data_IF_858613910577
#
_entry.id   IF_858613910577
#
_cell.length_a   1.000
_cell.length_b   1.000
_cell.length_c   1.000
_cell.angle_alpha   90.00
_cell.angle_beta   90.00
_cell.angle_gamma   90.00
#
_symmetry.space_group_name_H-M   'P 1'
#
loop_
_entity.id
_entity.type
_entity.pdbx_description
1 polymer ?
#
# COMPACT_ATOMS: atom_id res chain seq x y z
N UNK A 1 19.46 -73.62 17.91
CA UNK A 1 19.91 -73.26 18.81
C UNK A 1 19.92 -71.54 19.28
N UNK A 2 19.13 -71.18 19.77
CA UNK A 2 19.46 -69.61 20.25
C UNK A 2 20.00 -68.22 19.58
N UNK A 3 19.26 -67.43 19.59
CA UNK A 3 18.06 -66.80 19.84
C UNK A 3 17.61 -65.51 19.46
N UNK A 4 16.60 -65.17 19.07
CA UNK A 4 15.81 -64.00 18.74
C UNK A 4 16.39 -62.33 19.56
N UNK A 5 15.94 -61.66 18.77
CA UNK A 5 14.52 -60.79 19.42
C UNK A 5 14.38 -59.42 18.40
N UNK A 6 13.05 -59.18 17.73
CA UNK A 6 12.58 -57.79 17.28
C UNK A 6 13.32 -56.53 17.06
N UNK A 7 12.41 -55.91 16.45
CA UNK A 7 12.02 -54.59 16.19
C UNK A 7 12.22 -54.36 15.02
N UNK A 8 10.53 -54.69 13.95
CA UNK A 8 9.04 -53.62 14.02
C UNK A 8 9.41 -52.88 13.01
N UNK A 9 8.55 -53.22 11.90
CA UNK A 9 7.60 -52.57 11.14
C UNK A 9 7.63 -51.17 11.38
N UNK A 10 8.16 -49.88 10.44
CA UNK A 10 7.49 -48.50 10.30
C UNK A 10 7.64 -48.09 9.52
N UNK A 11 7.16 -48.09 8.54
CA UNK A 11 6.54 -47.40 7.16
C UNK A 11 6.97 -45.97 7.57
N UNK A 12 8.07 -45.00 7.36
CA UNK A 12 8.33 -43.48 7.48
C UNK A 12 8.28 -42.74 5.41
N UNK A 13 7.00 -42.88 5.67
CA UNK A 13 6.11 -41.70 4.81
C UNK A 13 7.11 -40.09 4.84
N UNK A 14 8.71 -40.51 4.23
CA UNK A 14 8.99 -39.15 4.40
C UNK A 14 8.49 -38.08 3.06
N UNK A 15 7.61 -37.63 3.47
CA UNK A 15 6.92 -36.29 3.12
C UNK A 15 7.78 -35.30 3.02
N UNK A 16 9.14 -35.01 2.50
CA UNK A 16 9.68 -33.27 2.42
C UNK A 16 8.57 -32.41 2.30
N UNK A 17 8.16 -32.13 3.59
CA UNK A 17 7.27 -30.72 3.57
C UNK A 17 7.95 -29.75 3.32
N UNK A 18 8.41 -29.16 2.32
CA UNK A 18 8.80 -28.28 2.12
C UNK A 18 8.41 -27.26 3.00
N UNK A 19 9.34 -26.57 4.13
CA UNK A 19 8.33 -24.85 4.55
C UNK A 19 7.70 -24.44 3.60
N UNK A 20 6.79 -24.39 3.72
CA UNK A 20 5.54 -23.23 3.07
C UNK A 20 5.48 -21.85 3.87
N UNK A 21 7.12 -21.52 3.53
CA UNK A 21 6.88 -19.70 4.06
C UNK A 21 6.24 -19.37 2.66
N UNK A 22 5.01 -19.11 3.05
CA UNK A 22 3.48 -18.49 2.61
C UNK A 22 3.75 -16.49 3.72
N UNK A 23 4.67 -16.48 3.27
CA UNK A 23 5.19 -14.74 4.04
C UNK A 23 3.63 -14.11 2.70
N UNK A 24 2.82 -13.73 3.32
CA UNK A 24 1.94 -12.79 2.34
C UNK A 24 2.83 -11.56 2.20
N UNK A 25 3.34 -11.27 0.67
CA UNK A 25 3.70 -9.84 0.56
C UNK A 25 3.33 -8.94 1.34
N UNK A 26 3.92 -8.01 1.85
CA UNK A 26 3.31 -6.69 2.72
C UNK A 26 3.01 -5.89 1.80
N UNK A 27 1.67 -5.37 1.81
CA UNK A 27 0.49 -4.66 1.40
C UNK A 27 0.26 -3.14 1.89
N UNK A 28 0.42 -1.66 1.51
CA UNK A 28 -0.34 -0.79 2.15
C UNK A 28 -1.44 -1.37 3.30
N UNK A 29 -1.27 -0.69 4.62
CA UNK A 29 -2.56 -1.27 5.45
C UNK A 29 -4.16 -0.75 4.38
N UNK A 30 -5.48 -1.65 4.81
CA UNK A 30 -6.76 -1.39 5.03
C UNK A 30 -6.95 0.01 4.99
N UNK A 31 -6.68 0.37 6.63
CA UNK A 31 -6.93 1.84 7.14
C UNK A 31 -5.55 1.76 8.18
N UNK A 32 -5.50 3.43 7.93
CA UNK A 32 -4.16 4.01 8.88
C UNK A 32 -4.68 5.25 9.14
N UNK A 33 -3.90 5.87 10.42
CA UNK A 33 -4.47 7.16 10.84
C UNK A 33 -3.07 8.15 11.00
N UNK A 34 -2.56 8.38 9.87
CA UNK A 34 -1.06 9.17 9.98
C UNK A 34 -1.68 10.40 10.89
N UNK A 35 -0.58 10.62 12.16
CA UNK A 35 -0.37 11.51 12.74
C UNK A 35 1.07 12.66 11.72
N UNK A 36 1.19 13.66 12.66
CA UNK A 36 2.11 14.84 11.50
C UNK A 36 3.31 14.60 11.45
N UNK A 37 4.03 13.09 12.38
CA UNK A 37 5.10 12.58 12.02
C UNK A 37 5.45 11.27 11.57
N UNK A 38 4.03 11.07 10.53
CA UNK A 38 3.95 9.70 9.81
C UNK A 38 3.99 8.41 10.83
N UNK A 39 3.34 8.38 11.83
CA UNK A 39 2.95 6.87 13.15
C UNK A 39 1.41 7.09 12.25
N UNK A 40 1.12 5.95 12.13
CA UNK A 40 -0.27 5.27 11.56
C UNK A 40 -0.08 4.94 13.29
N UNK A 41 -1.28 5.65 14.05
CA UNK A 41 -1.62 5.43 15.19
C UNK A 41 -2.85 3.89 15.32
N UNK A 42 -3.21 3.44 14.23
CA UNK A 42 -4.03 2.46 14.19
C UNK A 42 -3.21 1.00 14.42
N UNK A 43 -1.90 1.21 13.25
CA UNK A 43 -1.03 -0.02 13.53
C UNK A 43 -0.22 0.05 14.58
N UNK A 44 0.44 1.19 14.87
CA UNK A 44 1.33 1.77 15.55
C UNK A 44 3.20 2.15 14.57
N UNK A 45 3.00 1.84 13.22
CA UNK A 45 3.90 1.52 12.50
C UNK A 45 4.40 2.97 12.02
N UNK A 46 5.45 3.61 12.03
CA UNK A 46 6.18 4.26 11.08
C UNK A 46 6.28 4.18 9.49
N UNK A 47 5.17 5.26 9.18
CA UNK A 47 5.66 5.14 7.56
C UNK A 47 5.80 6.42 6.62
N UNK A 48 7.10 6.57 6.72
CA UNK A 48 8.09 7.90 6.29
C UNK A 48 7.75 8.10 4.45
N UNK A 49 7.36 8.69 4.04
CA UNK A 49 7.03 8.91 2.85
C UNK A 49 8.34 9.71 2.08
N UNK A 50 8.59 8.90 1.14
CA UNK A 50 10.49 10.25 0.43
C UNK A 50 10.59 9.68 -1.11
N UNK A 51 11.27 10.10 -1.75
CA UNK A 51 11.94 10.29 -2.86
C UNK A 51 10.76 10.96 -4.08
N UNK A 52 10.28 11.53 -3.29
CA UNK A 52 8.93 12.76 -4.09
C UNK A 52 9.49 13.56 -5.03
N UNK A 53 8.90 13.03 -6.66
CA UNK A 53 9.21 13.89 -7.61
C UNK A 53 7.54 14.04 -8.52
N UNK A 54 7.59 14.85 -9.14
CA UNK A 54 6.38 15.40 -9.82
C UNK A 54 6.93 16.48 -10.82
N UNK A 55 5.65 15.78 -11.97
CA UNK A 55 5.79 17.09 -12.77
C UNK A 55 3.77 17.46 -13.25
N UNK A 56 3.80 18.43 -13.88
CA UNK A 56 2.41 18.88 -14.85
C UNK A 56 1.49 19.38 -13.60
N UNK A 57 0.69 19.97 -13.75
CA UNK A 57 -0.47 20.69 -12.90
C UNK A 57 -1.25 19.72 -12.20
N UNK A 58 -2.43 20.45 -10.91
CA UNK A 58 -2.84 19.53 -10.34
C UNK A 58 -3.78 18.40 -11.49
N UNK A 59 -3.96 17.59 -11.17
CA UNK A 59 -5.34 16.66 -11.93
C UNK A 59 -4.84 16.14 -12.56
N UNK A 60 -3.74 16.57 -13.65
CA UNK A 60 -3.10 16.27 -15.12
C UNK A 60 -1.70 15.64 -15.03
N UNK A 61 -0.87 16.24 -13.81
CA UNK A 61 0.36 15.80 -13.82
C UNK A 61 0.64 14.35 -12.98
N UNK A 62 1.99 14.03 -13.36
CA UNK A 62 2.57 12.77 -12.01
C UNK A 62 3.32 13.20 -11.37
N UNK A 63 3.27 12.13 -10.36
CA UNK A 63 4.60 11.84 -9.59
C UNK A 63 4.88 10.84 -8.84
N UNK A 64 6.05 10.47 -8.77
CA UNK A 64 6.63 9.11 -8.70
C UNK A 64 6.91 9.51 -6.37
N UNK A 65 6.68 9.03 -5.74
CA UNK A 65 7.17 8.92 -3.97
C UNK A 65 7.28 7.32 -3.56
N UNK A 66 8.08 7.13 -2.40
CA UNK A 66 8.20 5.77 -2.26
C UNK A 66 7.43 5.57 -0.35
N UNK A 67 6.79 4.73 0.30
CA UNK A 67 6.69 4.64 1.53
C UNK A 67 7.01 3.88 1.91
N UNK A 68 8.07 3.90 3.65
CA UNK A 68 8.11 2.26 3.72
C UNK A 68 6.92 1.79 4.25
N UNK A 69 7.44 0.55 4.54
CA UNK A 69 5.88 -0.05 4.93
C UNK A 69 6.42 -0.94 6.61
N UNK A 70 5.72 -1.54 7.57
CA UNK A 70 6.18 -2.09 8.22
C UNK A 70 7.73 -3.08 8.74
N UNK A 71 7.39 -3.77 7.08
CA UNK A 71 8.38 -4.99 7.27
C UNK A 71 9.66 -4.42 7.00
N UNK A 72 9.96 -2.93 6.59
CA UNK A 72 10.76 -2.44 6.43
C UNK A 72 11.32 -2.48 4.29
N UNK A 73 9.85 -2.51 4.28
CA UNK A 73 10.31 -2.78 2.63
C UNK A 73 9.74 -1.07 2.14
N UNK A 74 10.45 -1.11 1.10
CA UNK A 74 10.01 0.90 0.56
C UNK A 74 9.14 0.27 -0.70
N UNK A 75 7.90 0.77 -0.71
CA UNK A 75 6.20 0.27 -1.76
C UNK A 75 6.67 1.94 -2.68
N UNK A 76 6.08 1.33 -4.02
CA UNK A 76 6.30 2.57 -4.54
C UNK A 76 4.80 2.74 -5.33
N UNK A 77 4.17 4.06 -5.10
CA UNK A 77 3.00 4.08 -4.98
C UNK A 77 2.21 3.99 -6.80
N UNK A 78 3.19 4.27 -7.32
CA UNK A 78 2.83 3.83 -9.00
C UNK A 78 2.65 2.22 -9.15
N UNK A 79 3.33 1.70 -8.43
CA UNK A 79 3.25 -0.19 -8.11
C UNK A 79 2.05 -0.46 -7.46
N UNK A 80 0.88 -0.97 -8.39
CA UNK A 80 -0.30 -1.33 -7.82
C UNK A 80 -0.92 -2.62 -8.55
N UNK A 81 -2.10 -3.58 -7.77
CA UNK A 81 -2.41 -4.27 -8.51
C UNK A 81 -3.41 -5.64 -7.40
N UNK A 82 -3.51 -6.63 -7.79
CA UNK A 82 -4.18 -7.47 -7.14
C UNK A 82 -3.32 -8.46 -6.50
N UNK A 83 -2.85 -8.60 -5.38
CA UNK A 83 -2.43 -9.35 -4.55
C UNK A 83 -2.50 -10.80 -4.24
N UNK A 84 -3.93 -11.41 -4.08
CA UNK A 84 -4.17 -12.37 -4.50
C UNK A 84 -5.87 -11.98 -4.94
N UNK A 85 -6.58 -13.24 -5.44
CA UNK A 85 -7.84 -13.06 -5.45
C UNK A 85 -7.92 -14.65 -6.42
N UNK A 86 -9.05 -15.32 -5.96
CA UNK A 86 -9.49 -16.84 -6.54
C UNK A 86 -10.94 -16.89 -5.64
N UNK A 87 -11.15 -18.23 -5.87
CA UNK A 87 -12.55 -19.29 -5.35
C UNK A 87 -12.00 -19.32 -3.86
N UNK A 88 -13.10 -18.33 -3.55
CA UNK A 88 -13.24 -18.69 -2.04
C UNK A 88 -12.27 -17.92 -1.30
N UNK A 89 -11.37 -16.95 -1.85
CA UNK A 89 -10.42 -15.89 -1.80
C UNK A 89 -10.69 -14.66 -1.44
N UNK A 90 -10.50 -13.62 -0.92
CA UNK A 90 -10.98 -12.15 -0.82
C UNK A 90 -9.88 -11.78 -2.18
N UNK A 91 -10.57 -10.69 -2.69
CA UNK A 91 -9.79 -10.00 -3.67
C UNK A 91 -8.99 -8.46 -3.43
N UNK A 92 -7.80 -8.92 -3.04
CA UNK A 92 -7.04 -7.78 -1.97
C UNK A 92 -6.34 -7.01 -3.15
N UNK A 93 -7.01 -5.93 -3.12
CA UNK A 93 -6.26 -4.61 -4.49
C UNK A 93 -5.53 -3.56 -3.38
N UNK A 94 -4.33 -3.16 -4.05
CA UNK A 94 -3.49 -2.33 -3.55
C UNK A 94 -3.06 -1.07 -4.40
N UNK A 95 -3.62 0.09 -4.27
CA UNK A 95 -3.19 1.14 -5.30
C UNK A 95 -3.17 2.38 -4.68
N UNK A 96 -2.19 3.41 -5.27
CA UNK A 96 -1.54 4.84 -5.04
C UNK A 96 -1.66 4.89 -3.12
N UNK A 97 -1.32 3.32 -2.70
CA UNK A 97 -0.36 3.40 -1.41
C UNK A 97 -1.62 2.92 -0.03
N UNK A 98 -2.84 2.70 -0.91
CA UNK A 98 -4.27 2.36 -0.24
C UNK A 98 -4.62 0.86 -0.69
N UNK A 99 -5.31 -0.22 0.36
CA UNK A 99 -5.54 -1.61 0.11
C UNK A 99 -6.82 -1.43 0.61
N UNK A 100 -7.64 -1.95 -0.82
CA UNK A 100 -9.01 -2.77 -0.53
C UNK A 100 -9.43 -4.17 -0.63
N UNK A 101 -9.96 -4.54 0.25
CA UNK A 101 -10.55 -6.14 0.65
C UNK A 101 -11.94 -6.43 -0.61
N UNK A 102 -11.60 -7.16 -1.44
CA UNK A 102 -13.10 -7.62 -1.89
C UNK A 102 -13.40 -9.22 -1.64
N UNK A 103 -14.50 -9.18 -1.23
CA UNK A 103 -15.49 -10.48 -1.39
C UNK A 103 -16.08 -11.27 -2.35
N UNK A 104 -15.75 -12.45 -2.79
CA UNK A 104 -16.44 -12.99 -3.90
C UNK A 104 -18.10 -13.73 -3.93
N UNK A 105 -18.99 -13.21 -4.20
CA UNK A 105 -20.02 -13.43 -3.84
C UNK A 105 -20.61 -14.47 -4.71
N UNK A 106 -19.63 -14.79 -5.74
CA UNK A 106 -20.42 -15.70 -7.14
C UNK A 106 -19.64 -15.80 -8.03
N UNK A 107 -19.72 -16.54 -9.22
CA UNK A 107 -18.13 -16.80 -10.17
C UNK A 107 -17.87 -15.31 -10.74
N UNK A 108 -16.97 -14.71 -10.53
CA UNK A 108 -16.57 -13.55 -11.01
C UNK A 108 -17.31 -12.54 -10.52
N UNK A 109 -18.12 -12.56 -9.10
CA UNK A 109 -18.83 -11.47 -8.73
C UNK A 109 -18.52 -10.59 -6.94
N UNK A 110 -18.33 -9.59 -6.92
CA UNK A 110 -17.27 -9.35 -5.97
C UNK A 110 -18.02 -8.25 -5.25
N UNK A 111 -18.17 -8.26 -4.03
CA UNK A 111 -18.83 -7.00 -3.10
C UNK A 111 -17.69 -6.52 -2.47
N UNK A 112 -17.13 -5.23 -2.05
CA UNK A 112 -16.42 -4.29 -1.40
C UNK A 112 -16.60 -4.63 0.21
N UNK A 113 -15.72 -5.62 0.97
CA UNK A 113 -15.57 -5.83 2.23
C UNK A 113 -15.93 -4.91 3.26
N UNK A 114 -15.54 -3.64 3.05
CA UNK A 114 -16.49 -2.39 3.70
C UNK A 114 -16.98 -1.59 3.23
N UNK A 115 -17.88 -1.73 2.04
CA UNK A 115 -18.92 -1.41 1.41
C UNK A 115 -18.79 0.19 1.11
N UNK A 116 -17.17 0.53 0.53
CA UNK A 116 -16.76 1.60 0.42
C UNK A 116 -17.67 2.35 -1.05
N UNK A 117 -18.04 1.74 -1.41
CA UNK A 117 -18.92 2.45 -2.72
C UNK A 117 -18.03 2.01 -4.42
N UNK A 118 -16.89 1.65 -3.91
CA UNK A 118 -16.19 0.31 -5.07
C UNK A 118 -16.43 -0.61 -5.49
N UNK A 119 -16.22 -0.93 -7.24
CA UNK A 119 -16.48 -1.74 -7.61
C UNK A 119 -15.65 -3.04 -8.17
N UNK A 120 -15.27 -3.94 -7.98
CA UNK A 120 -14.62 -5.06 -8.83
C UNK A 120 -15.23 -5.58 -9.73
N UNK A 121 -14.64 -5.70 -10.99
CA UNK A 121 -15.24 -6.59 -12.46
C UNK A 121 -14.18 -7.10 -12.73
N UNK A 122 -14.14 -8.61 -13.48
CA UNK A 122 -13.90 -9.65 -13.79
C UNK A 122 -14.19 -9.58 -15.40
N UNK A 123 -13.32 -9.21 -16.58
CA UNK A 123 -13.82 -8.86 -18.11
C UNK A 123 -12.93 -10.66 -18.35
N UNK A 124 -13.98 -11.40 -18.46
CA UNK A 124 -13.44 -13.01 -18.85
C UNK A 124 -12.80 -13.06 -20.24
N UNK A 125 -13.69 -12.36 -21.65
CA UNK A 125 -12.73 -12.32 -22.79
C UNK A 125 -11.37 -11.65 -22.64
N UNK A 126 -11.45 -10.32 -21.97
CA UNK A 126 -10.38 -9.78 -22.16
C UNK A 126 -8.64 -10.27 -21.16
N UNK A 127 -9.23 -11.45 -20.14
CA UNK A 127 -8.88 -11.76 -19.02
C UNK A 127 -8.42 -10.65 -18.10
N UNK A 128 -8.91 -9.25 -18.26
CA UNK A 128 -8.68 -8.48 -17.47
C UNK A 128 -9.46 -7.70 -16.20
N UNK A 129 -8.96 -7.79 -14.95
CA UNK A 129 -10.12 -6.99 -13.91
C UNK A 129 -10.00 -5.12 -13.89
N UNK A 130 -11.00 -4.87 -13.98
CA UNK A 130 -11.31 -3.48 -13.52
C UNK A 130 -12.26 -3.21 -12.10
N UNK A 131 -11.00 -2.29 -11.51
CA UNK A 131 -11.71 -1.89 -10.29
C UNK A 131 -11.84 0.04 -10.13
N UNK A 132 -12.91 0.12 -9.83
CA UNK A 132 -13.14 1.55 -9.94
C UNK A 132 -13.71 1.45 -8.34
N UNK A 133 -12.81 2.92 -7.88
CA UNK A 133 -13.06 3.24 -6.86
C UNK A 133 -14.36 4.60 -6.94
N UNK A 134 -14.63 4.71 -5.59
CA UNK A 134 -16.42 5.21 -5.06
C UNK A 134 -16.12 6.82 -6.05
N UNK A 135 -14.89 7.75 -6.06
CA UNK A 135 -14.48 9.05 -6.31
C UNK A 135 -14.67 8.61 -8.39
N UNK A 136 -15.00 7.83 -8.81
CA UNK A 136 -15.15 7.45 -9.98
C UNK A 136 -13.65 6.97 -11.11
N UNK A 137 -12.39 7.28 -10.05
CA UNK A 137 -11.35 6.65 -10.88
C UNK A 137 -11.31 5.27 -10.80
N UNK A 138 -10.58 4.92 -11.87
CA UNK A 138 -11.03 3.50 -12.54
C UNK A 138 -9.72 2.69 -12.94
N UNK A 139 -9.14 1.69 -12.67
CA UNK A 139 -8.19 1.16 -13.09
C UNK A 139 -8.04 -0.73 -13.64
N UNK A 140 -7.56 -0.74 -14.98
CA UNK A 140 -7.58 -1.58 -15.21
C UNK A 140 -6.41 -2.57 -14.95
N UNK A 141 -6.28 -3.95 -14.46
CA UNK A 141 -5.33 -4.93 -13.95
C UNK A 141 -5.41 -6.22 -14.87
N UNK A 142 -4.55 -6.12 -15.36
CA UNK A 142 -4.06 -7.79 -16.03
C UNK A 142 -2.88 -8.65 -15.96
N UNK A 143 -2.88 -10.09 -15.74
CA UNK A 143 -2.03 -10.36 -15.09
C UNK A 143 -0.65 -10.37 -15.91
N UNK A 144 0.65 -9.99 -15.32
CA UNK A 144 2.03 -9.88 -16.24
C UNK A 144 3.42 -9.99 -15.29
N UNK A 145 2.89 -10.96 -14.73
CA UNK A 145 3.79 -12.01 -13.67
C UNK A 145 4.84 -10.33 -12.74
N UNK A 146 4.12 -9.39 -12.37
CA UNK A 146 4.77 -8.63 -11.35
C UNK A 146 4.91 -9.18 -10.10
N UNK A 147 5.98 -9.56 -9.43
CA UNK A 147 6.17 -9.48 -8.12
C UNK A 147 5.95 -8.34 -7.16
N UNK A 148 4.85 -8.15 -6.10
CA UNK A 148 3.68 -9.12 -5.46
C UNK A 148 2.44 -9.86 -6.14
N UNK A 149 2.18 -8.52 -6.96
CA UNK A 149 0.63 -8.63 -7.56
C UNK A 149 0.32 -9.94 -8.71
N UNK A 150 0.36 -10.82 -8.53
CA UNK A 150 0.11 -12.41 -8.48
C UNK A 150 -1.10 -12.48 -9.82
N UNK A 151 -2.06 -11.91 -9.42
CA UNK A 151 -3.29 -11.71 -10.35
C UNK A 151 -3.65 -10.99 -11.10
N UNK A 152 -2.83 -9.55 -11.34
CA UNK A 152 -2.77 -8.37 -12.21
C UNK A 152 -2.27 -7.45 -11.40
N UNK A 153 -1.87 -6.67 -12.39
CA UNK A 153 -1.11 -5.50 -12.14
C UNK A 153 -1.65 -3.88 -12.73
N UNK A 154 -2.21 -2.96 -12.25
CA UNK A 154 -2.71 -1.59 -12.92
C UNK A 154 -1.81 -1.80 -14.28
N UNK A 155 -2.34 -1.69 -15.56
CA UNK A 155 -1.84 -1.43 -16.90
C UNK A 155 -2.16 -0.33 -17.32
N UNK A 156 -3.79 0.56 -16.81
CA UNK A 156 -4.40 1.51 -16.74
C UNK A 156 -5.44 2.28 -15.84
N UNK A 157 -5.06 3.36 -15.52
CA UNK A 157 -5.65 4.48 -14.64
C UNK A 157 -6.71 5.34 -15.00
N UNK A 158 -8.01 5.35 -15.47
CA UNK A 158 -8.63 6.51 -15.89
C UNK A 158 -9.12 7.46 -14.89
N UNK A 159 -9.20 9.09 -14.31
CA UNK A 159 -8.99 9.44 -13.66
C UNK A 159 -10.68 10.63 -14.18
N UNK A 160 -11.65 10.77 -12.90
CA UNK A 160 -12.61 11.44 -13.36
C UNK A 160 -12.68 12.41 -14.35
N UNK A 161 -11.57 13.19 -14.23
CA UNK A 161 -11.59 14.18 -15.28
C UNK A 161 -11.10 13.72 -16.50
N UNK A 162 -11.36 12.61 -16.89
CA UNK A 162 -11.05 11.93 -18.41
C UNK A 162 -9.29 11.45 -18.66
N UNK A 163 -8.57 12.11 -17.75
CA UNK A 163 -7.09 12.13 -17.84
C UNK A 163 -6.71 10.26 -17.45
N UNK A 164 -5.98 9.76 -18.79
CA UNK A 164 -5.65 8.00 -18.87
C UNK A 164 -3.99 8.37 -18.45
N UNK A 165 -3.67 7.52 -17.39
CA UNK A 165 -2.40 6.94 -16.87
C UNK A 165 -2.14 5.36 -17.73
N UNK A 166 -1.13 5.47 -18.58
CA UNK A 166 -0.95 4.11 -18.86
C UNK A 166 0.27 3.38 -18.21
N UNK A 167 0.05 2.44 -18.05
CA UNK A 167 1.77 1.62 -17.03
C UNK A 167 2.39 0.68 -18.39
N UNK A 168 3.61 0.63 -17.96
CA UNK A 168 4.21 -0.13 -18.91
C UNK A 168 5.10 -0.87 -18.74
N UNK A 169 5.39 -1.99 -18.68
CA UNK A 169 6.36 -3.22 -18.16
C UNK A 169 7.49 -3.72 -18.87
N UNK A 170 8.51 -3.90 -18.31
CA UNK A 170 9.28 -4.56 -19.57
C UNK A 170 9.66 -6.05 -18.95
N UNK A 171 9.16 -7.04 -19.51
CA UNK A 171 9.29 -8.29 -18.93
C UNK A 171 10.11 -8.94 -19.67
N UNK A 172 10.79 -9.99 -19.01
CA UNK A 172 11.78 -11.38 -19.31
C UNK A 172 11.22 -12.94 -19.22
N UNK A 173 11.16 -13.53 -20.30
CA UNK A 173 10.87 -14.86 -20.22
C UNK A 173 11.85 -15.67 -20.42
N UNK A 174 11.63 -16.98 -19.44
CA UNK A 174 12.68 -17.99 -20.12
C UNK A 174 12.15 -19.46 -19.33
N UNK A 175 13.04 -20.52 -19.51
CA UNK A 175 12.67 -21.99 -18.95
C UNK A 175 13.23 -22.46 -17.84
N UNK A 176 12.47 -22.86 -17.02
CA UNK A 176 13.09 -24.20 -15.86
C UNK A 176 13.19 -25.45 -16.15
N UNK A 177 14.58 -26.31 -16.82
CA UNK A 177 14.64 -27.60 -16.99
C UNK A 177 14.25 -28.26 -15.63
N UNK A 178 13.43 -28.58 -15.59
CA UNK A 178 13.25 -30.53 -14.66
C UNK A 178 13.53 -31.21 -15.31
N UNK A 179 14.78 -32.05 -14.68
CA UNK A 179 14.63 -33.59 -14.77
C UNK A 179 13.64 -34.32 -14.51
N UNK A 180 13.39 -34.94 -15.41
CA UNK A 180 12.03 -36.03 -15.62
C UNK A 180 12.66 -36.84 -13.84
N UNK A 181 12.15 -37.37 -13.10
CA UNK A 181 12.54 -37.71 -11.55
C UNK A 181 13.12 -38.98 -12.45
N UNK A 182 14.13 -38.98 -11.48
CA UNK A 182 15.29 -40.28 -12.02
C UNK A 182 14.41 -41.49 -11.36
N UNK A 183 13.34 -41.77 -11.78
CA UNK A 183 12.17 -43.29 -11.50
C UNK A 183 13.30 -44.65 -11.13
N UNK A 184 13.52 -44.97 -9.56
CA UNK A 184 14.16 -45.97 -9.09
C UNK A 184 13.49 -47.03 -9.93
N UNK A 185 12.73 -47.55 -11.04
CA UNK A 185 12.38 -48.62 -11.43
C UNK A 185 13.29 -48.46 -13.15
N UNK A 186 13.84 -49.65 -13.05
CA UNK A 186 14.82 -50.36 -13.89
C UNK A 186 13.85 -50.92 -15.63
N UNK A 187 13.43 -49.57 -16.10
CA UNK A 187 12.86 -49.78 -17.57
C UNK A 187 13.78 -49.24 -18.37
N UNK A 188 14.26 -50.22 -18.90
CA UNK A 188 15.21 -50.15 -20.42
C UNK A 188 14.76 -48.90 -21.13
N UNK A 189 15.44 -47.84 -20.63
CA UNK A 189 14.59 -46.40 -21.46
C UNK A 189 14.44 -45.14 -20.70
N UNK A 190 14.40 -45.40 -19.19
CA UNK A 190 14.27 -44.09 -18.53
C UNK A 190 15.27 -42.79 -18.66
N UNK A 191 14.70 -42.27 -19.31
CA UNK A 191 15.58 -40.48 -19.78
C UNK A 191 14.83 -40.00 -20.61
N UNK A 192 13.47 -39.19 -19.96
CA UNK A 192 12.80 -38.52 -20.68
C UNK A 192 13.24 -37.12 -21.25
N UNK A 193 12.87 -35.96 -22.16
CA UNK A 193 13.49 -34.94 -22.40
C UNK A 193 13.26 -34.03 -21.37
N UNK A 194 14.09 -33.36 -20.68
CA UNK A 194 14.21 -32.39 -19.49
C UNK A 194 12.89 -31.44 -19.84
N UNK A 195 11.69 -31.03 -19.06
CA UNK A 195 10.65 -30.49 -18.69
C UNK A 195 10.86 -29.00 -18.93
N UNK A 196 10.80 -27.77 -20.01
CA UNK A 196 10.28 -26.68 -19.90
C UNK A 196 9.57 -26.21 -19.35
N UNK A 197 9.27 -25.55 -17.46
CA UNK A 197 8.61 -24.93 -17.06
C UNK A 197 9.27 -23.51 -17.35
N UNK A 198 7.93 -23.00 -18.58
CA UNK A 198 7.87 -21.26 -18.56
C UNK A 198 7.94 -20.71 -17.53
N UNK A 199 8.49 -19.11 -17.08
CA UNK A 199 8.30 -18.52 -16.68
C UNK A 199 8.45 -16.97 -17.13
N UNK A 200 7.90 -16.41 -16.55
CA UNK A 200 7.52 -14.50 -17.03
C UNK A 200 8.25 -14.08 -16.09
N UNK A 201 8.91 -12.92 -15.92
CA UNK A 201 8.68 -11.63 -14.57
C UNK A 201 9.01 -10.37 -15.17
N UNK A 202 8.25 -9.24 -14.44
CA UNK A 202 7.96 -7.97 -15.12
C UNK A 202 8.20 -7.43 -13.82
N UNK A 203 8.91 -6.22 -15.00
CA UNK A 203 8.73 -4.72 -14.14
C UNK A 203 8.17 -3.53 -14.49
N UNK A 204 7.99 -2.23 -13.77
CA UNK A 204 7.43 -1.37 -14.16
C UNK A 204 8.36 -0.42 -14.81
N UNK A 205 8.37 -0.28 -16.20
CA UNK A 205 9.49 0.86 -16.84
C UNK A 205 9.05 1.97 -16.99
N UNK A 206 7.87 2.57 -17.56
CA UNK A 206 7.36 3.85 -17.10
C UNK A 206 5.78 3.68 -16.84
N UNK A 207 5.37 4.71 -16.23
CA UNK A 207 3.70 5.41 -16.90
C UNK A 207 3.72 7.00 -17.02
N UNK A 208 2.90 6.98 -18.00
CA UNK A 208 2.51 8.39 -18.94
C UNK A 208 1.05 8.61 -18.85
N UNK A 209 0.64 9.83 -18.91
CA UNK A 209 -0.65 10.38 -19.70
C UNK A 209 -0.88 10.52 -20.68
N UNK A 210 -1.98 10.79 -21.24
CA UNK A 210 -2.73 10.83 -22.11
C UNK A 210 -2.41 12.39 -22.40
N UNK A 211 -1.98 13.15 -21.51
CA UNK A 211 -1.77 14.81 -21.22
C UNK A 211 -0.38 14.95 -21.42
N UNK A 212 0.85 14.14 -21.90
CA UNK A 212 1.87 14.20 -22.11
C UNK A 212 3.25 14.01 -21.19
N UNK A 213 2.81 14.13 -19.81
CA UNK A 213 3.62 13.90 -18.66
C UNK A 213 3.84 12.32 -18.50
N UNK A 214 5.30 11.93 -18.38
CA UNK A 214 5.80 10.77 -18.37
C UNK A 214 6.85 10.82 -16.52
N UNK A 215 6.65 9.66 -15.91
CA UNK A 215 7.44 9.05 -15.38
C UNK A 215 8.44 8.06 -15.92
N UNK A 216 9.85 8.06 -15.49
CA UNK A 216 10.82 6.67 -16.14
C UNK A 216 11.59 6.55 -15.29
N UNK A 217 11.34 4.91 -15.26
CA UNK A 217 12.62 4.23 -14.41
C UNK A 217 13.67 3.82 -14.85
N UNK A 218 14.69 3.67 -14.03
CA UNK A 218 16.52 3.35 -14.64
C UNK A 218 16.65 2.29 -13.52
N UNK A 219 17.27 1.13 -13.75
CA UNK A 219 17.28 0.08 -12.99
C UNK A 219 18.98 -0.44 -12.44
N UNK A 220 18.99 -0.74 -12.45
CA UNK A 220 20.31 -1.34 -11.65
C UNK A 220 20.99 -2.27 -12.80
N UNK A 221 20.04 -3.07 -13.34
CA UNK A 221 20.34 -3.95 -14.44
C UNK A 221 19.53 -3.91 -15.23
N UNK A 222 19.54 -3.95 -16.48
CA UNK A 222 18.48 -4.59 -17.59
C UNK A 222 18.90 -5.97 -18.18
N UNK A 223 19.52 -6.91 -17.48
CA UNK A 223 19.86 -8.07 -17.58
C UNK A 223 19.14 -9.24 -16.31
N UNK A 224 18.67 -9.69 -16.40
CA UNK A 224 17.64 -10.91 -15.90
C UNK A 224 18.73 -12.01 -15.26
N UNK A 225 18.64 -12.07 -13.69
CA UNK A 225 19.64 -13.28 -13.49
C UNK A 225 18.83 -13.65 -12.13
N UNK A 226 18.99 -15.04 -12.15
CA UNK A 226 17.91 -15.59 -11.14
C UNK A 226 18.95 -15.24 -9.95
N UNK A 227 20.53 -15.11 -10.29
CA UNK A 227 21.53 -14.87 -8.93
C UNK A 227 21.77 -13.93 -8.41
N UNK A 228 21.11 -12.73 -9.31
CA UNK A 228 21.28 -11.36 -8.97
C UNK A 228 20.05 -10.04 -9.35
N UNK A 229 19.47 -9.52 -8.53
CA UNK A 229 18.20 -8.67 -8.78
C UNK A 229 18.49 -7.48 -8.70
N UNK A 230 19.48 -7.08 -9.44
CA UNK A 230 19.52 -5.94 -9.91
C UNK A 230 18.43 -5.45 -11.17
N UNK A 231 18.03 -6.30 -11.40
CA UNK A 231 17.04 -6.23 -12.37
C UNK A 231 16.00 -5.60 -11.78
N UNK A 232 15.30 -5.99 -10.35
CA UNK A 232 14.40 -5.35 -9.48
C UNK A 232 15.05 -4.26 -8.91
N UNK A 233 16.00 -3.71 -8.83
CA UNK A 233 16.62 -2.68 -7.76
C UNK A 233 16.81 -1.25 -9.07
N UNK A 234 15.35 -0.73 -8.41
CA UNK A 234 15.61 0.80 -9.04
C UNK A 234 16.40 1.69 -8.68
N UNK A 235 16.87 2.46 -9.51
CA UNK A 235 18.08 3.30 -9.19
C UNK A 235 17.20 4.83 -9.44
N UNK A 236 17.11 4.52 -10.60
CA UNK A 236 16.55 6.46 -10.82
C UNK A 236 15.02 6.39 -11.27
N UNK A 237 14.08 7.80 -10.79
CA UNK A 237 12.99 7.97 -11.43
C UNK A 237 12.98 9.21 -12.03
N UNK A 238 12.16 9.17 -13.14
CA UNK A 238 12.59 10.78 -13.69
C UNK A 238 11.30 11.16 -13.98
N UNK A 239 10.93 12.98 -14.14
CA UNK A 239 9.35 12.87 -14.50
C UNK A 239 9.55 14.03 -15.72
N UNK A 240 8.82 13.75 -16.92
CA UNK A 240 9.48 14.18 -18.00
C UNK A 240 8.01 14.98 -18.96
N UNK A 241 7.98 15.98 -19.19
CA UNK A 241 6.97 16.32 -20.49
C UNK A 241 7.61 15.54 -22.15
N UNK A 242 6.89 14.56 -22.09
CA UNK A 242 7.25 14.35 -23.62
C UNK A 242 6.89 15.00 -24.54
N UNK A 243 6.70 16.02 -24.99
CA UNK A 243 6.30 17.64 -25.74
C UNK A 243 7.65 17.74 -25.89
N UNK A 244 8.79 17.75 -25.28
CA UNK A 244 9.69 18.70 -25.09
C UNK A 244 10.74 17.45 -25.44
N UNK A 245 11.14 16.46 -24.50
CA UNK A 245 11.92 15.51 -24.56
C UNK A 245 11.23 13.92 -24.75
N UNK A 246 11.24 13.24 -25.86
CA UNK A 246 10.60 12.47 -25.93
C UNK A 246 11.38 11.02 -25.37
N UNK A 247 10.32 9.62 -24.87
CA UNK A 247 11.19 8.82 -24.32
C UNK A 247 10.11 7.43 -24.46
N UNK A 248 10.87 6.56 -25.01
CA UNK A 248 9.87 5.29 -25.53
C UNK A 248 9.34 4.55 -24.33
N UNK A 249 7.97 4.31 -24.06
CA UNK A 249 7.64 3.75 -22.96
C UNK A 249 8.16 2.27 -21.94
N UNK A 250 8.74 1.85 -23.15
CA UNK A 250 10.23 0.70 -22.46
C UNK A 250 11.68 0.87 -22.98
N UNK A 251 11.15 1.69 -23.27
CA UNK A 251 13.23 2.02 -23.41
C UNK A 251 14.14 2.35 -21.84
N UNK A 252 14.98 1.25 -21.82
CA UNK A 252 16.37 1.43 -20.50
C UNK A 252 16.52 2.57 -20.16
N UNK A 253 16.78 3.56 -20.83
CA UNK A 253 17.52 4.91 -20.39
C UNK A 253 17.01 5.65 -21.57
N UNK A 254 16.79 7.37 -21.45
CA UNK A 254 16.74 8.08 -22.06
C UNK A 254 17.56 9.35 -22.23
N UNK A 255 17.11 10.03 -23.38
CA UNK A 255 18.10 11.14 -23.16
C UNK A 255 17.76 12.55 -23.35
N UNK A 256 17.69 13.25 -22.91
CA UNK A 256 17.30 15.03 -22.21
C UNK A 256 17.93 15.79 -22.97
N UNK A 257 17.17 16.89 -23.24
CA UNK A 257 17.96 18.11 -23.62
C UNK A 257 18.14 19.04 -22.13
N UNK A 258 17.38 19.14 -21.49
CA UNK A 258 17.67 19.28 -20.24
C UNK A 258 17.74 18.59 -18.78
N UNK A 259 17.78 19.31 -17.92
CA UNK A 259 17.58 18.91 -16.49
C UNK A 259 15.73 18.54 -15.70
N UNK A 260 15.36 17.38 -15.97
CA UNK A 260 13.95 16.93 -15.24
C UNK A 260 14.17 16.81 -13.65
N UNK A 261 13.03 17.07 -13.24
CA UNK A 261 12.82 17.11 -11.60
C UNK A 261 12.95 14.98 -12.23
N UNK A 262 13.91 14.11 -10.78
CA UNK A 262 14.70 13.57 -10.78
C UNK A 262 14.70 13.25 -9.36
N UNK A 263 14.88 11.90 -9.27
CA UNK A 263 15.32 11.26 -7.93
C UNK A 263 16.39 9.84 -8.35
N UNK A 264 17.37 10.17 -7.61
CA UNK A 264 18.04 8.64 -7.37
C UNK A 264 18.07 8.38 -6.30
N UNK A 265 18.23 6.49 -6.32
CA UNK A 265 18.53 6.22 -5.25
C UNK A 265 19.55 5.10 -4.93
N UNK A 266 20.22 5.23 -3.64
CA UNK A 266 21.22 3.65 -3.50
C UNK A 266 20.86 3.82 -1.88
N UNK A 267 21.45 2.37 -1.75
CA UNK A 267 21.27 1.42 -0.80
C UNK A 267 23.11 1.37 -0.53
N UNK A 268 23.36 1.29 0.91
CA UNK A 268 24.90 1.32 0.97
C UNK A 268 25.03 0.68 2.23
N UNK A 269 26.16 0.53 2.79
CA UNK A 269 26.56 -0.18 4.39
C UNK A 269 28.00 0.73 4.67
N UNK A 270 27.34 1.90 5.29
CA UNK A 270 28.52 2.83 5.78
C UNK A 270 29.67 2.47 6.57
N UNK A 271 28.97 1.73 7.36
CA UNK A 271 29.27 0.93 8.74
C UNK A 271 28.89 -0.51 8.82
N UNK A 272 29.29 -1.24 9.27
CA UNK A 272 29.27 -2.64 9.60
C UNK A 272 27.46 -3.36 10.59
N UNK A 273 26.85 -3.43 9.67
CA UNK A 273 25.52 -4.04 10.32
C UNK A 273 24.72 -2.35 10.10
N UNK A 274 24.63 -1.81 9.19
CA UNK A 274 24.11 -0.56 9.52
C UNK A 274 23.84 -0.79 7.71
N UNK A 275 22.42 -0.28 7.52
CA UNK A 275 21.58 -0.25 6.16
C UNK A 275 21.56 1.63 6.18
N UNK A 276 22.09 1.89 4.96
CA UNK A 276 21.57 3.14 4.21
C UNK A 276 20.94 3.05 3.04
N UNK A 277 19.98 4.13 3.27
CA UNK A 277 18.96 4.29 2.20
C UNK A 277 19.37 5.69 1.63
N UNK A 278 19.76 5.83 0.30
CA UNK A 278 19.78 7.79 0.11
C UNK A 278 18.95 7.55 -1.19
N UNK A 279 18.12 8.86 -0.99
CA UNK A 279 17.24 9.67 -1.81
C UNK A 279 17.80 11.03 -2.68
N UNK A 280 18.58 11.02 -3.52
CA UNK A 280 19.23 12.55 -3.91
C UNK A 280 18.05 13.00 -5.66
N UNK A 281 17.92 14.19 -4.97
CA UNK A 281 17.12 15.22 -5.78
C UNK A 281 17.90 15.30 -7.13
N UNK A 282 17.69 16.08 -8.06
CA UNK A 282 18.41 16.81 -9.23
C UNK A 282 18.86 17.53 -9.18
N UNK A 283 19.09 18.15 -7.57
CA UNK A 283 20.08 19.22 -7.53
C UNK A 283 21.42 18.94 -6.49
N UNK A 284 21.30 17.37 -6.40
CA UNK A 284 22.09 16.85 -5.26
C UNK A 284 21.97 17.01 -3.92
N UNK A 285 20.77 17.59 -3.56
CA UNK A 285 20.29 17.30 -2.55
C UNK A 285 19.88 16.17 -1.99
N UNK A 286 20.49 15.28 -0.43
CA UNK A 286 20.09 14.05 -0.11
C UNK A 286 18.88 14.01 1.25
N UNK A 287 18.24 12.85 1.14
CA UNK A 287 17.62 12.58 1.91
C UNK A 287 18.22 10.86 2.46
N UNK A 288 18.49 11.12 3.70
CA UNK A 288 19.10 9.79 4.13
C UNK A 288 18.58 8.99 5.31
N UNK A 289 18.24 7.61 5.31
CA UNK A 289 17.51 6.89 6.28
C UNK A 289 18.81 5.53 6.38
N UNK A 290 19.14 5.67 7.20
CA UNK A 290 19.95 5.06 8.15
C UNK A 290 19.64 3.86 9.64
N UNK A 291 19.03 2.85 9.38
CA UNK A 291 19.03 2.26 10.27
C UNK A 291 19.87 1.14 10.48
N UNK A 292 20.29 0.65 12.15
CA UNK A 292 21.36 -0.17 12.79
C UNK A 292 20.06 -0.97 13.92
N UNK A 293 20.18 -2.60 13.41
CA UNK A 293 19.94 -3.45 13.81
C UNK A 293 18.36 -3.55 14.22
N UNK A 294 17.80 -2.73 13.15
CA UNK A 294 16.20 -2.84 13.15
C UNK A 294 15.31 -1.95 14.38
N UNK A 295 16.22 -1.07 15.40
CA UNK A 295 15.68 -1.37 16.50
C UNK A 295 15.49 0.32 16.40
N UNK A 296 16.39 0.88 15.41
CA UNK A 296 16.28 2.61 15.17
C UNK A 296 17.10 3.05 13.72
N UNK A 297 15.85 4.01 13.56
CA UNK A 297 16.01 4.66 12.42
C UNK A 297 16.59 6.32 12.09
N UNK A 298 17.91 6.34 11.60
CA UNK A 298 17.90 7.70 12.23
C UNK A 298 17.83 8.32 10.35
N UNK A 299 16.94 9.42 10.15
CA UNK A 299 17.10 9.87 8.67
C UNK A 299 17.77 11.61 9.05
N UNK A 300 18.95 11.50 8.27
CA UNK A 300 19.68 12.85 7.58
C UNK A 300 19.43 13.80 6.15
N UNK A 301 19.47 14.31 6.27
CA UNK A 301 18.82 15.79 5.00
C UNK A 301 20.42 16.67 4.66
N UNK A 302 20.81 16.37 3.22
CA UNK A 302 22.25 17.05 3.05
C UNK A 302 22.88 16.34 3.54
N UNK A 303 24.40 17.20 3.29
CA UNK A 303 25.40 16.97 4.52
C UNK A 303 25.30 17.46 5.75
N UNK A 304 24.77 17.13 6.76
CA UNK A 304 24.07 17.36 7.85
C UNK A 304 24.70 16.19 8.66
N UNK A 305 25.73 15.96 9.47
CA UNK A 305 26.24 14.59 10.24
C UNK A 305 24.68 14.50 11.26
N UNK A 306 23.86 15.11 11.50
CA UNK A 306 23.29 15.49 12.88
C UNK A 306 21.53 14.90 12.26
N UNK A 307 21.13 13.87 12.93
CA UNK A 307 19.75 13.26 12.08
C UNK A 307 18.39 14.38 12.74
N UNK A 308 17.68 14.40 11.82
CA UNK A 308 16.54 15.80 11.59
C UNK A 308 15.62 15.29 12.36
N UNK A 309 15.29 14.07 12.39
CA UNK A 309 14.89 12.81 12.74
C UNK A 309 14.92 11.30 13.23
N UNK A 310 14.43 11.18 14.27
CA UNK A 310 14.93 9.95 14.93
C UNK A 310 13.99 8.90 15.38
N UNK A 311 13.65 7.27 14.51
CA UNK A 311 12.44 7.22 15.31
C UNK A 311 13.14 5.52 15.76
N UNK A 312 12.55 5.21 16.94
CA UNK A 312 13.00 4.53 18.01
C UNK A 312 12.02 2.92 17.99
N UNK A 313 12.05 2.11 17.74
CA UNK A 313 11.56 0.90 17.95
C UNK A 313 12.02 -0.10 18.91
N UNK A 314 11.97 0.28 20.09
CA UNK A 314 12.64 -1.02 21.09
C UNK A 314 11.50 -1.89 21.28
N UNK A 315 12.09 -3.30 21.43
CA UNK A 315 11.53 -4.39 21.90
C UNK A 315 10.94 -4.17 23.32
N UNK A 316 9.88 -4.81 23.29
CA UNK A 316 8.46 -5.88 23.07
C UNK A 316 8.00 -5.09 21.47
N UNK A 317 8.17 -4.03 20.86
CA UNK A 317 7.90 -3.17 20.24
C UNK A 317 6.22 -2.77 20.30
N UNK A 318 5.95 -2.43 21.40
CA UNK A 318 4.76 -2.16 21.42
C UNK A 318 5.21 -0.53 22.62
N UNK A 319 6.21 -0.04 22.63
CA UNK A 319 6.79 1.39 22.39
C UNK A 319 7.28 1.99 21.61
N UNK A 320 7.26 3.15 21.17
CA UNK A 320 7.90 3.64 19.93
C UNK A 320 8.45 5.05 20.67
N UNK A 321 9.25 5.81 19.93
CA UNK A 321 9.50 7.23 19.74
C UNK A 321 9.98 7.81 18.41
N UNK A 322 9.68 9.11 17.73
CA UNK A 322 9.45 9.93 17.23
C UNK A 322 10.34 11.30 17.93
N UNK A 323 12.17 11.15 17.60
CA UNK A 323 11.77 12.48 17.76
C UNK A 323 12.36 13.53 16.86
N UNK A 324 12.23 14.55 16.79
CA UNK A 324 12.33 15.92 15.63
C UNK A 324 12.41 17.22 15.94
N UNK A 325 12.32 17.86 14.88
CA UNK A 325 12.21 19.70 15.65
C UNK A 325 11.43 20.22 16.47
N UNK A 326 10.38 19.14 16.75
CA UNK A 326 9.22 19.74 17.81
C UNK A 326 9.64 18.81 19.04
N UNK A 327 10.58 18.11 19.55
CA UNK A 327 11.00 17.25 20.45
C UNK A 327 10.59 16.08 20.63
N UNK A 328 10.52 15.00 21.54
CA UNK A 328 10.63 13.79 21.49
C UNK A 328 9.12 13.25 21.69
N UNK A 329 8.60 12.65 21.25
CA UNK A 329 7.36 11.98 21.40
C UNK A 329 7.29 10.72 21.72
N UNK A 330 6.49 10.19 22.24
CA UNK A 330 6.69 9.00 22.37
C UNK A 330 5.36 8.08 22.20
N UNK A 331 5.28 7.28 22.15
CA UNK A 331 4.01 6.09 21.97
C UNK A 331 3.54 4.85 22.46
N UNK A 332 2.39 4.54 22.94
CA UNK A 332 2.46 3.33 23.65
C UNK A 332 1.25 2.40 22.69
N UNK A 333 1.16 1.43 22.67
CA UNK A 333 0.17 0.52 21.80
C UNK A 333 0.00 -0.32 23.16
N UNK A 334 -1.75 -0.86 23.31
CA UNK A 334 -1.99 -1.83 24.08
C UNK A 334 -3.17 -2.59 23.73
N UNK A 335 -3.46 -3.90 23.95
CA UNK A 335 -4.42 -4.58 23.08
C UNK A 335 -5.14 -5.69 24.27
N UNK A 336 -6.64 -4.83 24.01
CA UNK A 336 -7.17 -5.78 24.75
C UNK A 336 -8.58 -6.11 24.13
N UNK A 337 -8.45 -7.67 23.36
CA UNK A 337 -9.20 -8.78 23.00
C UNK A 337 -9.55 -7.81 21.94
N UNK A 338 -10.23 -7.50 20.89
CA UNK A 338 -10.65 -7.00 19.84
C UNK A 338 -10.68 -5.23 20.09
N UNK A 339 -10.01 -4.79 21.01
CA UNK A 339 -10.10 -2.94 21.21
C UNK A 339 -8.12 -2.88 21.12
N UNK A 340 -7.54 -1.87 20.14
CA UNK A 340 -6.43 -1.56 20.69
C UNK A 340 -6.62 -0.05 21.33
N UNK A 341 -5.75 0.02 21.74
CA UNK A 341 -5.34 1.93 22.42
C UNK A 341 -3.88 2.33 22.06
N UNK A 342 -4.23 3.37 21.17
CA UNK A 342 -2.61 3.74 21.35
C UNK A 342 -2.36 5.18 22.04
N UNK A 343 -1.35 5.43 23.10
CA UNK A 343 -1.21 6.52 23.62
C UNK A 343 0.00 6.89 23.30
N UNK A 344 -0.13 8.54 22.71
CA UNK A 344 0.83 9.44 22.59
C UNK A 344 1.12 10.48 23.38
N UNK A 345 2.53 10.37 23.73
CA UNK A 345 2.53 11.74 24.66
C UNK A 345 3.49 12.61 24.26
N UNK A 346 3.69 13.91 24.00
CA UNK A 346 4.65 14.88 23.38
C UNK A 346 5.38 15.30 24.48
N UNK A 347 6.25 15.98 24.24
CA UNK A 347 7.66 16.44 25.02
C UNK A 347 7.10 18.03 26.01
N UNK A 348 5.68 18.91 25.80
CA UNK A 348 4.89 19.73 26.40
C UNK A 348 4.17 19.21 27.27
N UNK A 349 4.08 17.91 28.00
CA UNK A 349 3.52 17.34 28.34
C UNK A 349 1.70 17.00 27.78
N UNK A 350 1.55 17.17 26.18
CA UNK A 350 0.69 16.67 25.55
C UNK A 350 0.13 15.04 25.68
N UNK A 351 -0.94 14.85 25.53
CA UNK A 351 -1.36 13.62 25.35
C UNK A 351 -2.54 13.45 24.50
N UNK A 352 -2.16 12.56 23.62
CA UNK A 352 -3.55 11.89 22.66
C UNK A 352 -3.86 10.48 23.18
N UNK A 353 -5.01 9.81 22.59
CA UNK A 353 -5.12 8.48 23.02
C UNK A 353 -6.02 7.75 21.63
N UNK A 354 -6.24 6.93 21.10
CA UNK A 354 -6.77 6.96 20.16
C UNK A 354 -7.41 5.20 20.35
N UNK A 355 -8.72 5.16 20.33
CA UNK A 355 -9.26 3.77 20.31
C UNK A 355 -9.48 2.83 19.51
N UNK A 356 -9.36 1.96 18.90
CA UNK A 356 -9.41 1.43 17.67
C UNK A 356 -10.33 -0.22 17.93
N UNK A 357 -11.13 -0.33 17.19
CA UNK A 357 -11.86 -1.67 17.02
C UNK A 357 -11.00 -2.48 16.37
N UNK A 358 -10.37 -3.18 16.20
CA UNK A 358 -9.33 -4.56 15.64
C UNK A 358 -10.05 -4.87 14.29
N UNK A 359 -11.46 -5.70 14.84
CA UNK A 359 -12.38 -6.05 13.90
C UNK A 359 -12.53 -5.74 12.50
N UNK A 360 -13.05 -4.05 12.66
CA UNK A 360 -13.07 -3.44 11.47
C UNK A 360 -11.61 -3.14 11.61
N UNK A 361 -10.82 -2.46 11.92
CA UNK A 361 -9.45 -1.73 11.85
C UNK A 361 -9.60 -0.46 11.63
N UNK A 362 -10.44 0.03 12.88
CA UNK A 362 -10.87 1.44 12.53
C UNK A 362 -10.92 2.19 14.34
N UNK A 363 -10.89 3.49 14.00
CA UNK A 363 -10.71 3.99 15.65
C UNK A 363 -12.43 4.42 16.00
N UNK A 364 -12.70 4.15 17.10
CA UNK A 364 -14.14 4.27 17.38
C UNK A 364 -14.21 5.94 18.71
N UNK A 365 -12.51 6.17 19.14
CA UNK A 365 -12.73 7.17 20.19
C UNK A 365 -11.43 7.61 20.08
N UNK A 366 -11.07 8.72 19.76
CA UNK A 366 -9.96 9.78 19.69
C UNK A 366 -10.09 10.84 20.74
N UNK A 367 -9.16 11.01 21.66
CA UNK A 367 -9.10 11.78 22.96
C UNK A 367 -7.65 13.24 22.73
N UNK A 368 -7.87 14.12 22.74
CA UNK A 368 -6.69 14.98 23.44
C UNK A 368 -6.74 15.98 24.48
N UNK A 369 -6.01 15.51 25.07
CA UNK A 369 -5.71 16.47 26.54
C UNK A 369 -4.55 17.46 26.24
N UNK A 370 -4.41 18.65 25.78
CA UNK A 370 -3.38 19.92 25.70
C UNK A 370 -2.96 20.12 26.84
N UNK A 371 -2.01 21.01 26.66
CA UNK A 371 -1.32 21.35 28.24
C UNK A 371 -1.18 22.35 28.64
N UNK A 372 -2.58 23.09 28.39
CA UNK A 372 -2.93 24.22 28.85
C UNK A 372 -3.01 24.25 30.55
N UNK A 373 -3.38 25.47 31.22
CA UNK A 373 -3.76 25.43 32.61
C UNK A 373 -4.70 26.23 33.00
N UNK A 374 -6.00 25.24 33.22
CA UNK A 374 -6.49 23.99 33.04
C UNK A 374 -6.10 23.02 31.72
N UNK A 375 -5.80 21.95 32.20
CA UNK A 375 -5.42 20.79 30.97
C UNK A 375 -7.21 20.49 30.36
N UNK A 376 -7.15 21.27 29.29
CA UNK A 376 -8.61 20.90 28.58
C UNK A 376 -8.22 19.17 28.07
N UNK A 377 -9.54 18.63 28.45
CA UNK A 377 -9.59 17.05 26.99
C UNK A 377 -10.48 17.56 26.25
N UNK A 378 -10.45 16.92 25.08
CA UNK A 378 -11.38 16.45 23.99
C UNK A 378 -11.63 15.46 23.68
N UNK A 379 -12.50 14.86 23.41
CA UNK A 379 -12.98 13.51 22.67
C UNK A 379 -13.99 13.93 21.42
N UNK A 380 -13.22 12.67 20.54
CA UNK A 380 -14.64 12.43 18.99
C UNK A 380 -14.59 10.97 19.66
N UNK A 381 -15.74 10.78 19.09
CA UNK A 381 -15.98 9.55 18.92
C UNK A 381 -16.69 9.23 17.38
N UNK A 382 -16.70 7.98 17.02
CA UNK A 382 -17.46 7.52 15.82
C UNK A 382 -17.88 6.17 15.49
N UNK A 383 -18.76 5.86 15.05
CA UNK A 383 -20.18 4.89 15.17
C UNK A 383 -19.91 4.78 13.93
N UNK A 384 -19.79 3.08 13.53
CA UNK A 384 -19.73 2.25 11.85
C UNK A 384 -20.81 1.30 11.82
N UNK A 385 -21.39 1.48 10.41
CA UNK A 385 -22.23 0.53 9.88
C UNK A 385 -21.64 -0.20 8.82
N UNK A 386 -21.62 -1.55 8.74
CA UNK A 386 -21.01 -1.86 8.05
C UNK A 386 -19.43 -1.50 7.20
N UNK A 387 -18.57 -1.05 7.92
CA UNK A 387 -17.13 -0.40 7.87
C UNK A 387 -17.31 0.97 7.56
N UNK A 388 -18.50 1.25 7.28
CA UNK A 388 -18.49 3.20 7.25
C UNK A 388 -18.86 4.15 8.54
N UNK A 389 -18.39 5.12 8.73
CA UNK A 389 -19.16 6.00 9.74
C UNK A 389 -20.48 6.41 9.52
N UNK A 390 -21.22 5.84 10.53
CA UNK A 390 -22.67 5.99 10.78
C UNK A 390 -22.95 7.69 11.36
N UNK A 391 -22.39 7.48 12.69
CA UNK A 391 -22.07 8.57 13.22
C UNK A 391 -20.82 9.47 14.06
N UNK A 392 -20.57 10.85 14.02
CA UNK A 392 -19.25 11.09 14.48
C UNK A 392 -19.87 12.29 15.51
N UNK A 393 -19.07 12.21 16.20
CA UNK A 393 -19.37 13.29 17.74
C UNK A 393 -18.30 13.49 18.03
N UNK A 394 -18.69 15.33 18.38
CA UNK A 394 -17.67 16.04 18.43
C UNK A 394 -17.45 16.28 20.15
N UNK A 395 -16.32 17.01 20.78
CA UNK A 395 -16.12 17.29 22.11
C UNK A 395 -17.12 18.02 23.12
N UNK A 396 -18.09 18.82 22.15
CA UNK A 396 -19.13 19.00 22.70
C UNK A 396 -20.75 19.03 22.71
N UNK A 397 -20.58 17.50 21.98
CA UNK A 397 -21.71 16.94 21.63
C UNK A 397 -22.51 16.85 20.86
N UNK A 398 -22.06 18.08 19.63
CA UNK A 398 -22.49 17.62 18.27
C UNK A 398 -22.38 16.90 17.62
N UNK A 399 -22.94 16.23 16.59
CA UNK A 399 -23.17 15.02 15.84
C UNK A 399 -23.39 15.16 14.28
N UNK A 400 -22.72 14.71 13.99
CA UNK A 400 -22.75 14.37 12.33
C UNK A 400 -23.36 13.01 11.96
N UNK A 401 -24.54 12.69 11.85
CA UNK A 401 -24.95 11.31 11.44
C UNK A 401 -25.42 11.13 9.55
N UNK A 402 -24.77 10.42 9.46
CA UNK A 402 -24.30 9.75 8.20
C UNK A 402 -25.74 8.73 7.29
N UNK A 403 -26.08 8.91 6.16
CA UNK A 403 -26.83 7.80 5.46
C UNK A 403 -26.20 7.84 4.09
N UNK A 404 -26.40 6.31 3.70
CA UNK A 404 -25.70 5.44 2.31
C UNK A 404 -26.98 4.85 1.79
N UNK A 405 -26.69 5.05 0.61
CA UNK A 405 -27.19 3.96 -0.70
C UNK A 405 -26.50 2.80 -0.59
N UNK A 406 -27.01 1.82 -1.46
CA UNK A 406 -26.57 0.98 -1.51
C UNK A 406 -24.85 0.15 -2.47
N UNK A 407 -24.65 1.11 -2.91
CA UNK A 407 -23.26 2.06 -3.77
C UNK A 407 -22.50 2.76 -2.44
N UNK A 408 -22.66 2.68 -0.73
CA UNK A 408 -21.80 3.83 -0.27
C UNK A 408 -21.68 5.33 -0.51
N UNK A 409 -22.67 5.67 -1.37
CA UNK A 409 -22.93 6.79 -1.52
C UNK A 409 -23.29 7.65 -0.68
N UNK A 410 -22.83 8.84 0.05
CA UNK A 410 -23.52 9.30 1.29
C UNK A 410 -25.42 10.35 0.96
N UNK A 411 -26.33 10.13 1.21
CA UNK A 411 -27.58 10.31 0.65
C UNK A 411 -27.76 11.14 1.86
N UNK A 412 -26.97 11.76 2.75
CA UNK A 412 -28.20 12.47 3.78
C UNK A 412 -26.56 12.58 5.13
N UNK A 413 -26.94 13.77 4.79
CA UNK A 413 -25.57 14.23 6.17
C UNK A 413 -26.09 15.01 7.19
N UNK A 414 -26.77 14.47 8.50
CA UNK A 414 -27.30 15.89 9.79
C UNK A 414 -26.54 16.17 10.80
N UNK A 415 -25.99 17.24 10.63
CA UNK A 415 -25.68 17.68 11.44
C UNK A 415 -26.60 17.73 12.59
N UNK A 416 -26.80 17.37 13.93
CA UNK A 416 -27.26 17.46 15.11
C UNK A 416 -26.47 18.72 15.92
N UNK A 417 -26.82 19.12 16.44
CA UNK A 417 -26.36 20.67 17.39
C UNK A 417 -26.01 19.99 18.70
N UNK A 418 -25.13 20.52 19.16
CA UNK A 418 -25.34 20.25 20.76
C UNK A 418 -26.38 20.03 21.94
N UNK A 419 -26.92 19.09 22.61
CA UNK A 419 -28.11 19.30 23.50
C UNK A 419 -27.98 20.54 23.80
N UNK A 420 -28.90 20.59 24.39
CA UNK A 420 -29.20 22.47 24.71
C UNK A 420 -28.96 23.88 24.07
N UNK A 421 -28.89 23.58 23.19
CA UNK A 421 -28.17 25.01 22.39
C UNK A 421 -29.21 25.78 21.55
N UNK A 422 -30.34 24.80 21.82
CA UNK A 422 -31.92 25.67 20.85
C UNK A 422 -31.78 26.10 19.88
N UNK A 423 -30.50 25.31 19.14
CA UNK A 423 -30.66 25.19 17.65
C UNK A 423 -31.16 23.78 17.00
N UNK A 424 -31.85 23.80 15.79
CA UNK A 424 -32.29 23.10 14.96
C UNK A 424 -31.14 22.28 13.90
N UNK A 425 -31.67 20.95 13.69
CA UNK A 425 -30.96 20.31 12.90
C UNK A 425 -30.47 20.86 11.26
N UNK A 426 -29.41 20.68 11.30
CA UNK A 426 -29.17 20.91 9.62
C UNK A 426 -28.60 19.78 9.03
N UNK A 427 -30.08 19.31 7.45
CA UNK A 427 -29.65 18.06 6.78
C UNK A 427 -28.72 18.68 5.50
N UNK A 428 -28.06 17.86 5.03
CA UNK A 428 -28.02 18.19 3.67
C UNK A 428 -28.31 16.50 3.00
N UNK A 429 -28.72 16.96 1.38
CA UNK A 429 -28.87 15.57 0.77
C UNK A 429 -28.20 15.18 -0.63
N UNK A 430 -28.31 14.31 -0.89
CA UNK A 430 -27.70 14.15 -2.46
C UNK A 430 -28.37 12.66 -2.80
N UNK A 431 -28.52 13.63 -3.93
CA UNK A 431 -29.58 12.32 -5.26
C UNK A 431 -28.65 11.63 -5.88
N UNK A 432 -28.31 10.50 -6.61
CA UNK A 432 -27.56 9.64 -7.24
C UNK A 432 -28.24 8.84 -7.95
N UNK A 433 -27.89 9.02 -9.51
CA UNK A 433 -28.51 7.72 -10.15
C UNK A 433 -29.10 6.68 -9.72
N UNK A 434 -30.47 6.36 -9.87
CA UNK A 434 -30.57 4.99 -9.48
C UNK A 434 -30.58 3.52 -9.92
N UNK A 435 -29.86 3.70 -11.08
CA UNK A 435 -29.07 2.67 -11.71
C UNK A 435 -27.88 3.23 -12.22
N UNK A 436 -27.03 2.47 -11.96
CA UNK A 436 -24.69 2.58 -12.37
C UNK A 436 -24.99 2.00 -13.92
N UNK A 437 -25.30 2.87 -14.89
CA UNK A 437 -25.52 2.67 -16.13
C UNK A 437 -23.68 3.11 -16.64
N UNK A 438 -23.14 3.72 -15.96
CA UNK A 438 -21.86 4.16 -16.41
C UNK A 438 -21.12 4.10 -15.05
N UNK A 439 -20.44 3.25 -15.25
CA UNK A 439 -19.61 3.41 -13.17
C UNK A 439 -18.81 4.92 -12.79
N UNK A 440 -18.71 5.87 -13.64
CA UNK A 440 -17.42 6.45 -13.63
C UNK A 440 -18.30 7.76 -13.55
N UNK A 441 -19.74 7.96 -13.50
CA UNK A 441 -20.69 9.08 -13.45
C UNK A 441 -21.35 8.73 -12.08
N UNK A 442 -22.01 7.39 -12.19
CA UNK A 442 -22.93 7.06 -11.19
C UNK A 442 -22.95 7.37 -9.32
N UNK A 443 -21.47 7.28 -9.00
CA UNK A 443 -21.46 7.90 -8.09
C UNK A 443 -21.33 9.36 -7.67
N UNK A 444 -21.36 9.98 -7.98
CA UNK A 444 -21.27 11.64 -8.76
C UNK A 444 -23.29 11.74 -7.98
N UNK A 445 -22.95 12.71 -7.33
CA UNK A 445 -24.48 13.47 -7.42
C UNK A 445 -25.15 14.31 -8.30
N UNK A 446 -26.36 13.85 -8.57
CA UNK A 446 -27.31 14.35 -9.62
C UNK A 446 -27.78 15.94 -9.45
N UNK A 447 -27.78 15.82 -8.07
CA UNK A 447 -28.62 16.88 -7.07
C UNK A 447 -28.02 17.33 -5.62
N UNK A 448 -27.96 18.31 -5.19
CA UNK A 448 -27.51 18.54 -3.44
C UNK A 448 -28.31 19.53 -3.16
N UNK A 449 -28.90 19.49 -1.99
CA UNK A 449 -29.77 19.97 -1.38
C UNK A 449 -29.82 20.63 0.34
#
# INVERSE_FOLDING_TARGET
>A
MKTTLKLALLASSALFAMPALAQTHPIPPEHYVLDERGMDLVSGKWMPVSGAVSIGPPGEGLSYRQTLLDNGIWWDHAAGGIVSCGIGVNCVITVDGVTESFIPTGVMTFASKENTGSTLIYHQFNQQFVYTRSDGTAYAMERKNVAPFVDGVVTRRISPNGVVTTYNYASVSGCTYLDPPEDDLDLPGGGGPPICVPWTNSRLQSYHTNTGYMIHYEYASNIYSDLDHSWFILKKATALNLAVDACAPLASTCAFTQNWPSVSLSIAEPYPGTQERTYTDQTGKTIRYQSQNAASTKIFVGTDPNPVIIYERPYPYDHYAVTNATGRWEYRLSDAGSIRTMEVTGPLGQKRTLVTDLTVGRPHSYTEVTSTSPPASRTWNWTYNAGRVATATSPEGETVNYTYDARGNVTQMRQVAKPGSGLTDITTSAVYPATCANVIICNQPTSTT
#
